data_IF_926998669485
#
_entry.id   IF_926998669485
#
_cell.length_a   1.000
_cell.length_b   1.000
_cell.length_c   1.000
_cell.angle_alpha   90.00
_cell.angle_beta   90.00
_cell.angle_gamma   90.00
#
_symmetry.space_group_name_H-M   'P 1'
#
loop_
_entity.id
_entity.type
_entity.pdbx_description
1 polymer ?
#
# COMPACT_ATOMS: atom_id res chain seq x y z
N UNK A 1 11.06 -4.65 -17.52
CA UNK A 1 11.41 -4.35 -16.07
C UNK A 1 10.08 -3.69 -15.37
N UNK A 2 9.27 -4.10 -14.64
CA UNK A 2 8.41 -3.60 -13.74
C UNK A 2 9.14 -2.78 -12.88
N UNK A 3 7.69 -1.37 -13.21
CA UNK A 3 8.14 -0.37 -12.68
C UNK A 3 8.42 -0.60 -11.09
N UNK A 4 8.91 0.19 -10.11
CA UNK A 4 8.60 -0.35 -8.54
C UNK A 4 8.67 0.98 -7.94
N UNK A 5 7.32 0.83 -7.33
CA UNK A 5 7.31 2.60 -6.72
C UNK A 5 7.48 1.87 -5.18
N UNK A 6 8.32 2.40 -4.67
CA UNK A 6 8.56 2.52 -2.66
C UNK A 6 7.92 3.35 -2.23
N UNK A 7 6.74 2.99 -1.36
CA UNK A 7 6.28 3.97 -0.57
C UNK A 7 7.06 5.19 0.24
N UNK A 8 8.36 4.75 0.75
CA UNK A 8 8.76 5.50 1.22
C UNK A 8 9.60 6.68 0.55
N UNK A 9 9.37 6.54 -0.93
CA UNK A 9 9.64 7.63 -1.59
C UNK A 9 8.61 8.90 -1.99
N UNK A 10 7.17 8.15 -1.68
CA UNK A 10 6.35 9.24 -1.59
C UNK A 10 5.62 9.78 -0.22
N UNK A 11 6.35 10.04 0.70
CA UNK A 11 6.57 9.91 1.81
C UNK A 11 6.04 9.31 3.38
N UNK A 12 5.85 8.20 3.02
CA UNK A 12 5.23 7.10 3.85
C UNK A 12 6.26 6.91 5.22
N UNK A 13 6.13 7.11 6.54
CA UNK A 13 6.56 7.16 7.72
C UNK A 13 7.02 5.62 8.01
N UNK A 14 5.96 5.32 8.50
CA UNK A 14 5.94 3.70 8.84
C UNK A 14 6.05 3.87 10.16
N UNK A 15 5.94 4.47 10.94
CA UNK A 15 5.83 4.25 12.49
C UNK A 15 5.20 3.96 13.31
N UNK A 16 3.56 3.55 12.48
CA UNK A 16 2.74 2.80 12.91
C UNK A 16 1.20 3.82 13.44
N UNK A 17 1.75 5.22 13.79
CA UNK A 17 0.77 5.94 14.34
C UNK A 17 0.44 7.24 13.18
N UNK A 18 1.70 7.54 12.81
CA UNK A 18 1.66 8.65 11.23
C UNK A 18 0.81 7.82 10.14
N UNK A 19 -0.78 8.84 9.96
CA UNK A 19 -1.48 8.04 8.97
C UNK A 19 -0.37 8.08 7.08
N UNK A 20 -0.31 6.67 7.13
CA UNK A 20 0.49 6.85 5.67
C UNK A 20 -0.46 6.83 4.16
N UNK A 21 -2.22 6.64 4.75
CA UNK A 21 -2.60 6.38 3.33
C UNK A 21 -2.34 7.22 2.16
N UNK A 22 -2.38 8.39 2.58
CA UNK A 22 -2.05 9.47 1.56
C UNK A 22 -0.60 9.35 0.49
N UNK A 23 0.45 8.90 1.10
CA UNK A 23 1.48 8.29 0.59
C UNK A 23 1.57 7.49 -0.26
N UNK A 24 0.77 6.67 0.24
CA UNK A 24 0.74 4.90 -0.64
C UNK A 24 -0.03 5.20 -1.57
N UNK A 25 -1.55 6.51 -1.93
CA UNK A 25 -2.39 6.40 -2.52
C UNK A 25 -1.50 6.77 -4.00
N UNK A 26 -0.77 7.91 -3.60
CA UNK A 26 0.39 8.80 -4.09
C UNK A 26 1.34 7.54 -5.59
N UNK A 27 1.85 6.82 -4.11
CA UNK A 27 2.63 5.92 -5.16
C UNK A 27 1.83 4.60 -5.57
N UNK A 28 0.61 4.18 -5.41
CA UNK A 28 -0.67 3.70 -6.42
C UNK A 28 -0.69 4.42 -7.44
N UNK A 29 -0.93 5.68 -7.73
CA UNK A 29 -1.01 6.91 -8.98
C UNK A 29 0.01 6.45 -9.63
N UNK A 30 1.45 7.09 -9.04
CA UNK A 30 2.27 6.75 -9.75
C UNK A 30 2.36 4.98 -10.90
N UNK A 31 1.83 4.04 -10.20
CA UNK A 31 2.11 3.15 -11.11
C UNK A 31 0.94 3.30 -12.17
N UNK A 32 -0.38 3.35 -11.57
CA UNK A 32 -1.51 3.66 -12.63
C UNK A 32 -0.87 4.35 -13.56
N UNK A 33 -0.56 5.34 -13.89
CA UNK A 33 0.03 6.40 -15.21
C UNK A 33 1.14 5.29 -15.87
N UNK A 34 2.04 4.77 -15.07
CA UNK A 34 2.87 3.72 -15.84
C UNK A 34 2.26 2.68 -16.39
N UNK A 35 0.91 2.48 -16.36
CA UNK A 35 -0.18 1.27 -16.83
C UNK A 35 0.37 -0.23 -15.60
N UNK A 36 0.52 -0.60 -14.61
CA UNK A 36 1.07 -1.45 -13.89
C UNK A 36 2.13 -1.45 -13.17
N UNK A 37 3.37 -2.30 -12.60
CA UNK A 37 4.22 -2.54 -11.90
C UNK A 37 4.11 -3.13 -10.09
N UNK A 38 5.29 -2.69 -9.78
CA UNK A 38 5.01 -3.32 -8.06
C UNK A 38 4.74 -1.92 -7.11
N UNK A 39 4.22 -2.21 -6.35
CA UNK A 39 4.07 -1.31 -5.14
C UNK A 39 4.75 -2.32 -3.94
N UNK A 40 5.99 -1.27 -3.88
CA UNK A 40 6.79 -2.01 -2.68
C UNK A 40 6.21 -1.25 -1.22
N UNK A 41 6.20 -2.25 -0.55
CA UNK A 41 6.15 -2.02 1.22
C UNK A 41 7.38 -2.37 1.89
N UNK A 42 7.50 -1.48 2.61
CA UNK A 42 9.54 -1.67 3.75
C UNK A 42 9.14 -2.60 4.46
N UNK A 43 9.80 -3.11 5.13
CA UNK A 43 9.55 -3.48 6.60
C UNK A 43 9.39 -2.78 7.73
N UNK A 44 7.99 -1.67 7.63
CA UNK A 44 7.90 -1.21 8.64
C UNK A 44 5.91 -1.43 9.16
N UNK A 45 5.68 -0.06 9.72
CA UNK A 45 4.34 -0.49 10.19
C UNK A 45 3.57 0.83 9.29
N UNK A 46 2.83 0.97 8.51
CA UNK A 46 2.36 1.51 8.25
C UNK A 46 0.72 1.66 8.54
N UNK A 47 0.34 2.87 9.15
CA UNK A 47 -0.73 3.82 9.74
C UNK A 47 -1.51 3.80 8.74
N UNK A 48 -3.06 3.43 8.20
CA UNK A 48 -3.81 3.75 7.28
C UNK A 48 -5.28 4.27 7.94
N UNK A 49 -5.84 4.97 7.87
CA UNK A 49 -7.09 5.68 7.68
C UNK A 49 -7.95 5.93 6.71
N UNK A 50 -7.54 5.68 5.69
CA UNK A 50 -8.42 5.69 4.11
C UNK A 50 -7.92 4.73 3.39
N UNK A 51 -9.07 4.41 2.44
CA UNK A 51 -9.01 3.11 1.72
C UNK A 51 -7.69 3.47 0.53
N UNK A 52 -7.64 2.32 0.14
CA UNK A 52 -5.92 2.26 -0.91
C UNK A 52 -6.71 1.79 -1.91
N UNK A 53 -6.71 3.10 -3.20
CA UNK A 53 -7.64 2.76 -4.16
C UNK A 53 -6.77 2.18 -5.35
N UNK A 54 -6.28 0.66 -5.69
CA UNK A 54 -5.98 -0.37 -6.31
C UNK A 54 -6.93 -0.41 -7.83
N UNK A 55 -7.22 0.53 -8.86
CA UNK A 55 -7.98 0.61 -9.65
C UNK A 55 -7.17 0.02 -10.85
N UNK A 56 -5.98 -0.18 -11.47
CA UNK A 56 -5.15 -0.69 -12.25
C UNK A 56 -5.01 -1.72 -12.17
N UNK A 57 -5.16 -2.90 -13.48
CA UNK A 57 -4.59 -3.66 -13.59
C UNK A 57 -3.24 -3.77 -13.58
N UNK A 58 -2.48 -5.16 -13.34
CA UNK A 58 -1.21 -4.71 -13.16
C UNK A 58 -0.20 -4.68 -12.47
N UNK A 59 -1.38 -3.60 -11.31
CA UNK A 59 -0.62 -3.78 -9.96
C UNK A 59 -0.14 -4.61 -8.99
N UNK A 60 1.20 -4.86 -8.63
CA UNK A 60 1.52 -6.40 -7.72
C UNK A 60 1.33 -5.46 -6.16
N UNK A 61 1.20 -5.88 -5.69
CA UNK A 61 1.53 -5.67 -3.89
C UNK A 61 2.61 -6.52 -2.99
N UNK A 62 4.08 -5.84 -3.23
CA UNK A 62 4.60 -6.87 -2.66
C UNK A 62 5.32 -6.01 -1.10
N UNK A 63 5.41 -6.80 -0.26
CA UNK A 63 6.22 -6.45 1.13
C UNK A 63 7.56 -6.94 1.29
N UNK A 64 8.28 -6.84 2.45
CA UNK A 64 9.54 -7.30 2.37
C UNK A 64 9.87 -8.57 2.46
N UNK A 65 8.60 -8.31 4.00
CA UNK A 65 8.51 -9.51 4.77
C UNK A 65 6.98 -9.42 5.61
N UNK A 66 6.16 -10.69 5.41
CA UNK A 66 4.66 -11.09 6.21
C UNK A 66 5.30 -10.80 7.63
N UNK A 67 6.33 -10.68 8.42
CA UNK A 67 6.59 -10.23 9.95
C UNK A 67 6.74 -8.87 9.52
N UNK A 68 6.98 -7.93 8.71
CA UNK A 68 7.63 -6.72 9.44
C UNK A 68 7.05 -5.72 8.40
N UNK A 69 6.42 -6.24 7.28
CA UNK A 69 5.51 -4.98 6.22
C UNK A 69 4.23 -5.07 6.99
N UNK A 70 3.58 -4.20 7.44
CA UNK A 70 2.05 -4.38 8.62
C UNK A 70 1.73 -3.26 7.97
N UNK A 71 0.21 -3.43 7.17
CA UNK A 71 -0.83 -2.46 7.21
C UNK A 71 -1.41 -2.23 8.35
N UNK A 72 -1.81 -0.97 9.41
CA UNK A 72 -2.18 -1.36 10.15
C UNK A 72 -3.70 -0.15 10.12
N UNK A 73 -4.66 -0.69 10.37
CA UNK A 73 -6.04 -0.04 10.00
C UNK A 73 -6.25 1.03 11.32
N UNK A 74 -6.27 2.14 11.17
CA UNK A 74 -6.50 3.24 12.62
C UNK A 74 -8.16 3.15 12.82
N UNK A 75 -8.14 3.42 13.82
CA UNK A 75 -9.91 3.37 15.02
C UNK A 75 -10.42 4.42 13.91
N UNK A 76 -9.81 5.46 13.38
CA UNK A 76 -10.70 6.53 12.68
C UNK A 76 -10.96 6.55 11.34
N UNK A 77 -10.96 4.89 10.38
CA UNK A 77 -10.64 4.49 9.75
C UNK A 77 -12.16 4.79 8.30
N UNK A 78 -11.86 5.86 7.37
CA UNK A 78 -12.93 6.55 6.97
C UNK A 78 -13.01 5.73 5.06
N UNK A 79 -13.72 5.21 4.89
CA UNK A 79 -14.17 3.88 3.71
C UNK A 79 -15.72 2.99 4.09
N UNK A 80 -16.12 2.43 2.68
CA UNK A 80 -16.74 1.36 3.18
C UNK A 80 -15.96 -0.15 3.63
N UNK A 81 -16.33 -0.23 4.66
CA UNK A 81 -15.67 -1.17 5.66
C UNK A 81 -15.87 -2.79 4.98
N UNK A 82 -15.24 -2.90 4.14
CA UNK A 82 -15.09 -4.53 3.56
C UNK A 82 -13.61 -4.11 2.34
N UNK A 83 -12.60 -4.61 3.11
CA UNK A 83 -11.12 -5.13 1.94
C UNK A 83 -12.15 -6.12 0.87
N UNK A 84 -11.98 -5.18 0.09
CA UNK A 84 -12.33 -5.67 -1.63
C UNK A 84 -11.13 -5.71 -1.93
N UNK A 85 -10.14 -6.86 -2.15
CA UNK A 85 -9.16 -7.58 -2.36
C UNK A 85 -9.40 -8.34 -3.38
N UNK A 86 -10.41 -7.82 -4.17
CA UNK A 86 -10.46 -8.70 -5.76
C UNK A 86 -10.03 -7.68 -6.22
N UNK A 87 -8.10 -8.24 -6.69
CA UNK A 87 -7.77 -8.32 -7.97
C UNK A 87 -5.76 -8.38 -7.86
N UNK A 88 -5.22 -8.28 -6.54
CA UNK A 88 -4.33 -8.40 -6.36
C UNK A 88 -3.96 -9.56 -5.33
N UNK A 89 -2.38 -9.96 -6.20
CA UNK A 89 -1.77 -10.92 -5.31
C UNK A 89 -0.98 -10.45 -5.08
N UNK A 90 -1.32 -10.54 -2.78
CA UNK A 90 0.00 -10.21 -2.21
C UNK A 90 0.50 -11.23 -2.18
N UNK A 91 1.87 -10.69 -1.76
CA UNK A 91 3.09 -11.60 -1.69
C UNK A 91 3.89 -10.70 -0.27
N UNK A 92 4.16 -11.32 0.95
CA UNK A 92 4.81 -10.80 1.91
C UNK A 92 4.24 -9.83 2.88
N UNK A 93 3.27 -9.61 2.93
CA UNK A 93 2.19 -8.43 3.62
C UNK A 93 1.54 -8.88 4.68
N UNK A 94 1.21 -8.17 5.73
CA UNK A 94 0.17 -8.86 6.63
C UNK A 94 -0.59 -7.38 7.06
N UNK A 95 -1.81 -7.69 6.56
CA UNK A 95 -2.80 -6.68 7.14
C UNK A 95 -3.51 -6.69 8.29
#
# INVERSE_FOLDING_TARGET
MDSIANIDDFGAIGNGVHDDSEAINKAIQSLAKQKGGVLYIPAKTYAISKELYINVPGIYIRGASPYFSVLKILDDFQGEQRLFLNLIHFSYLKV
#
